data_IF_392686686325
#
_entry.id   IF_392686686325
#
_cell.length_a   1.000
_cell.length_b   1.000
_cell.length_c   1.000
_cell.angle_alpha   90.00
_cell.angle_beta   90.00
_cell.angle_gamma   90.00
#
_symmetry.space_group_name_H-M   'P 1'
#
loop_
_entity.id
_entity.type
_entity.pdbx_description
1 polymer ?
#
# COMPACT_ATOMS: atom_id res chain seq x y z
N UNK A 1 -14.77 1.12 0.05
CA UNK A 1 -13.77 1.54 -0.56
C UNK A 1 -12.32 1.74 -0.24
N UNK A 2 -12.67 2.99 1.32
CA UNK A 2 -11.42 2.94 1.90
C UNK A 2 -10.27 1.63 2.34
N UNK A 3 -10.66 0.48 2.60
CA UNK A 3 -10.13 -0.04 3.72
C UNK A 3 -9.22 -1.05 2.16
N UNK A 4 -10.57 -1.04 1.25
CA UNK A 4 -10.30 -1.91 0.40
C UNK A 4 -9.02 -1.95 -0.67
N UNK A 5 -9.00 -0.28 -0.91
CA UNK A 5 -7.76 0.01 -1.57
C UNK A 5 -6.25 0.58 -0.75
N UNK A 6 -6.76 0.58 0.34
CA UNK A 6 -5.88 0.64 1.64
C UNK A 6 -4.57 -1.22 1.83
N UNK A 7 -5.41 -1.87 1.47
CA UNK A 7 -4.78 -3.15 1.70
C UNK A 7 -3.80 -3.74 0.84
N UNK A 8 -3.91 -3.37 -0.24
CA UNK A 8 -2.78 -3.79 -1.30
C UNK A 8 -1.79 -3.25 -1.38
N UNK A 9 -2.00 -1.60 -1.24
CA UNK A 9 -0.43 -1.28 -0.56
C UNK A 9 0.51 -1.44 0.89
N UNK A 10 -0.54 -1.87 1.67
CA UNK A 10 0.01 -2.14 3.16
C UNK A 10 0.91 -3.74 2.59
N UNK A 11 0.20 -4.32 1.88
CA UNK A 11 0.54 -5.72 1.54
C UNK A 11 1.73 -5.41 0.75
N UNK A 12 1.60 -4.38 -0.38
CA UNK A 12 3.44 -4.64 -0.92
C UNK A 12 4.00 -3.86 -0.13
N UNK A 13 3.81 -2.90 0.89
CA UNK A 13 4.85 -2.22 1.70
C UNK A 13 5.64 -3.29 2.92
N UNK A 14 4.61 -4.26 3.05
CA UNK A 14 4.87 -5.22 3.89
C UNK A 14 6.00 -6.15 2.82
N UNK A 15 5.81 -6.66 1.63
CA UNK A 15 6.69 -7.20 0.86
C UNK A 15 7.79 -6.29 0.17
N UNK A 16 8.32 -5.34 0.48
CA UNK A 16 9.62 -4.18 0.17
C UNK A 16 9.79 -4.49 1.05
N UNK A 17 9.63 -4.73 2.88
CA UNK A 17 10.29 -4.89 3.54
C UNK A 17 10.66 -6.44 3.78
N UNK A 18 9.81 -7.39 3.74
CA UNK A 18 10.54 -8.81 3.13
C UNK A 18 11.52 -9.04 2.33
N UNK A 19 11.41 -8.15 0.93
CA UNK A 19 12.64 -7.94 0.29
C UNK A 19 14.14 -7.46 0.66
N UNK A 20 13.75 -6.71 2.01
CA UNK A 20 15.18 -6.51 2.56
C UNK A 20 15.49 -4.83 3.42
N UNK A 21 14.43 -4.12 2.31
CA UNK A 21 14.64 -2.95 2.25
C UNK A 21 14.38 -1.86 3.59
N UNK A 22 14.84 -1.53 4.21
CA UNK A 22 15.17 -0.71 5.60
C UNK A 22 13.13 -0.10 5.95
N UNK A 23 13.08 -0.53 7.04
CA UNK A 23 11.91 0.51 7.72
C UNK A 23 11.85 1.66 7.23
N UNK A 24 12.68 2.75 7.97
CA UNK A 24 12.45 3.74 7.79
C UNK A 24 12.70 4.39 6.75
N UNK A 25 13.25 3.98 5.59
CA UNK A 25 13.66 4.49 4.20
C UNK A 25 12.23 3.56 3.45
N UNK A 26 11.40 3.04 3.70
CA UNK A 26 10.26 2.82 3.29
C UNK A 26 8.96 3.82 3.81
N UNK A 27 9.26 4.02 5.13
CA UNK A 27 8.52 5.24 5.32
C UNK A 27 9.22 6.56 5.29
N UNK A 28 9.73 6.82 5.12
CA UNK A 28 10.49 8.28 4.78
C UNK A 28 10.08 8.19 2.87
N UNK A 29 10.23 7.03 2.30
CA UNK A 29 10.05 7.25 0.68
C UNK A 29 8.19 7.79 0.30
N UNK A 30 7.66 7.07 1.37
CA UNK A 30 5.86 7.56 0.97
C UNK A 30 5.34 8.99 1.84
N UNK A 31 6.10 9.21 3.19
CA UNK A 31 6.13 10.69 3.59
C UNK A 31 6.52 11.55 2.27
N UNK A 32 7.79 11.35 1.77
CA UNK A 32 8.27 12.38 0.74
C UNK A 32 7.55 12.24 -0.58
N UNK A 33 7.07 11.20 -0.76
CA UNK A 33 5.64 11.08 -1.68
C UNK A 33 4.68 11.85 -1.50
N UNK A 34 4.25 12.37 -0.03
CA UNK A 34 3.07 13.06 0.51
C UNK A 34 2.37 12.44 1.27
N UNK A 35 2.09 11.12 1.55
CA UNK A 35 1.27 11.03 2.65
C UNK A 35 1.58 11.04 3.87
N UNK A 36 0.61 11.36 4.91
CA UNK A 36 0.66 11.82 6.36
C UNK A 36 1.62 10.74 6.77
N UNK A 37 1.71 9.65 7.33
CA UNK A 37 2.13 8.55 7.32
C UNK A 37 3.14 7.40 6.62
N UNK A 38 3.96 7.04 7.35
CA UNK A 38 4.74 5.91 6.23
C UNK A 38 3.90 4.66 6.26
N UNK A 39 3.81 3.92 5.66
CA UNK A 39 3.08 2.43 5.69
C UNK A 39 3.54 1.69 6.74
N UNK A 40 4.92 1.46 6.99
CA UNK A 40 4.94 0.44 8.63
C UNK A 40 4.65 1.42 9.67
N UNK A 41 4.80 2.78 9.58
CA UNK A 41 4.33 3.36 10.64
C UNK A 41 2.45 3.37 10.83
N UNK A 42 1.94 3.13 9.73
CA UNK A 42 0.54 2.91 9.84
C UNK A 42 0.06 1.78 9.97
N UNK A 43 0.89 0.47 9.87
CA UNK A 43 0.70 -0.99 10.15
C UNK A 43 0.41 -0.56 11.91
N UNK A 44 1.60 -0.09 12.52
CA UNK A 44 2.05 0.03 14.38
C UNK A 44 0.47 0.65 14.22
N UNK A 45 0.06 1.97 14.00
CA UNK A 45 -1.15 2.71 14.55
C UNK A 45 -2.25 2.30 14.20
N UNK A 46 -2.54 1.15 13.36
CA UNK A 46 -3.95 0.25 13.31
C UNK A 46 -4.07 -0.69 14.03
N UNK A 47 -2.63 -1.51 14.28
CA UNK A 47 -2.62 -2.60 14.90
C UNK A 47 -2.22 -3.70 14.15
N UNK A 48 -1.26 -4.75 14.31
CA UNK A 48 -0.58 -5.86 13.84
C UNK A 48 -2.02 -6.98 13.68
N UNK A 49 -2.66 -6.87 14.66
CA UNK A 49 -3.16 -7.88 14.65
C UNK A 49 -5.15 -7.87 14.26
N UNK A 50 -4.77 -6.63 14.15
CA UNK A 50 -6.56 -5.74 13.43
C UNK A 50 -6.31 -6.15 11.64
N UNK A 51 -4.71 -5.96 11.12
CA UNK A 51 -4.16 -6.57 10.07
C UNK A 51 -4.22 -8.00 9.65
N UNK A 52 -3.84 -8.86 10.69
CA UNK A 52 -3.90 -10.95 10.76
C UNK A 52 -5.16 -10.88 10.54
N UNK A 53 -5.91 -10.37 11.15
CA UNK A 53 -7.99 -10.54 11.27
C UNK A 53 -8.22 -10.25 9.81
N UNK A 54 -7.75 -9.15 9.24
CA UNK A 54 -9.09 -8.45 8.27
C UNK A 54 -8.36 -9.43 6.43
N UNK A 55 -6.72 -9.72 6.65
CA UNK A 55 -6.30 -10.20 5.33
C UNK A 55 -6.87 -11.47 4.73
N UNK A 56 -7.24 -12.37 5.86
CA UNK A 56 -7.81 -13.33 5.87
C UNK A 56 -9.03 -13.80 4.96
N UNK A 57 -9.77 -12.38 5.78
CA UNK A 57 -10.90 -11.76 4.96
C UNK A 57 -10.84 -11.67 3.44
N UNK A 58 -10.25 -10.56 3.42
CA UNK A 58 -9.86 -9.70 1.62
C UNK A 58 -9.43 -10.95 1.08
N UNK A 59 -8.64 -11.99 1.48
CA UNK A 59 -8.49 -12.85 0.18
C UNK A 59 -9.49 -13.71 0.04
N UNK A 60 -10.02 -13.93 1.19
CA UNK A 60 -11.57 -15.46 1.01
C UNK A 60 -12.73 -14.14 -0.25
N UNK A 61 -12.71 -12.87 0.19
CA UNK A 61 -13.99 -12.24 -0.48
C UNK A 61 -13.73 -11.54 -1.64
N UNK A 62 -12.51 -11.42 -1.72
CA UNK A 62 -11.43 -10.72 -2.87
C UNK A 62 -10.48 -11.13 -3.60
N UNK A 63 -10.38 -12.19 -3.22
CA UNK A 63 -8.68 -13.19 -3.95
C UNK A 63 -7.71 -12.80 -3.49
N UNK A 64 -7.03 -13.86 -4.47
CA UNK A 64 -5.59 -13.55 -3.60
C UNK A 64 -4.40 -12.81 -4.11
N UNK A 65 -4.95 -11.76 -4.96
CA UNK A 65 -4.49 -10.62 -4.92
C UNK A 65 -4.42 -9.80 -3.75
N UNK A 66 -5.15 -10.00 -2.37
CA UNK A 66 -5.07 -9.47 -1.30
C UNK A 66 -3.61 -10.07 -0.60
N UNK A 67 -3.59 -11.22 -0.79
CA UNK A 67 -2.40 -11.94 -0.29
C UNK A 67 -1.32 -11.36 0.21
N UNK A 68 -1.17 -11.31 1.27
CA UNK A 68 0.23 -10.46 1.99
C UNK A 68 1.19 -11.14 2.57
N UNK A 69 2.14 -11.21 2.56
CA UNK A 69 3.99 -11.82 3.71
C UNK A 69 2.91 -12.21 4.97
N UNK A 70 3.82 -13.06 5.34
CA UNK A 70 3.32 -13.92 6.70
C UNK A 70 4.24 -13.04 7.62
N UNK A 71 4.30 -11.98 7.30
CA UNK A 71 4.54 -11.08 8.41
C UNK A 71 4.00 -10.91 9.96
N UNK A 72 2.57 -10.62 10.28
CA UNK A 72 1.80 -10.17 10.99
C UNK A 72 1.96 -11.08 12.16
N UNK A 73 1.81 -13.13 11.32
CA UNK A 73 1.72 -14.01 12.38
C UNK A 73 3.05 -13.77 13.32
N UNK A 74 4.20 -13.51 12.73
CA UNK A 74 5.57 -13.91 13.22
C UNK A 74 5.98 -12.43 14.09
N UNK A 75 5.09 -11.67 13.96
CA UNK A 75 5.22 -10.48 15.17
C UNK A 75 3.75 -10.35 16.27
N UNK A 76 3.11 -11.02 15.87
CA UNK A 76 2.13 -11.25 17.03
C UNK A 76 2.68 -12.59 18.02
N UNK A 77 3.36 -13.95 16.69
CA UNK A 77 4.22 -14.41 18.09
C UNK A 77 5.17 -13.59 19.26
N UNK A 78 5.66 -12.34 18.92
CA UNK A 78 6.43 -12.13 19.66
C UNK A 78 6.01 -10.55 20.47
N UNK A 79 4.34 -10.66 20.67
CA UNK A 79 3.52 -10.03 21.34
C UNK A 79 3.68 -8.89 20.19
N UNK A 80 3.77 -8.37 19.23
CA UNK A 80 4.14 -6.49 18.56
C UNK A 80 2.54 -6.62 17.90
N UNK A 81 1.93 -6.13 18.49
CA UNK A 81 0.49 -5.44 18.00
C UNK A 81 0.49 -3.56 17.73
N UNK A 82 1.89 -3.72 17.86
CA UNK A 82 2.16 -1.99 17.32
C UNK A 82 1.72 -1.28 18.50
N UNK A 83 1.09 0.35 18.11
CA UNK A 83 1.34 1.09 19.08
C UNK A 83 0.63 1.06 20.50
N UNK A 84 0.12 0.09 20.46
CA UNK A 84 -1.40 -0.15 21.79
C UNK A 84 -0.48 -0.95 22.32
N UNK A 85 0.45 -1.69 22.28
CA UNK A 85 0.99 -2.48 22.81
C UNK A 85 2.54 -2.08 23.23
N UNK A 86 3.03 -1.02 22.96
CA UNK A 86 4.24 -0.13 23.03
C UNK A 86 5.05 -0.76 21.90
N UNK A 87 4.96 -1.84 20.94
CA UNK A 87 6.27 -2.42 20.56
C UNK A 87 5.31 -3.01 19.44
N UNK A 88 5.77 -3.08 17.94
CA UNK A 88 5.63 -3.46 16.58
C UNK A 88 6.66 -2.88 15.83
N UNK A 89 6.67 -3.03 15.07
CA UNK A 89 7.95 -2.37 14.16
C UNK A 89 8.62 -1.39 14.66
N UNK A 90 7.88 -0.17 15.30
CA UNK A 90 8.92 0.44 16.34
C UNK A 90 8.73 0.13 17.71
N UNK A 91 9.47 1.36 18.51
CA UNK A 91 9.11 1.15 19.65
C UNK A 91 8.46 2.20 20.49
N UNK A 92 7.46 2.49 21.40
CA UNK A 92 6.74 3.51 21.86
C UNK A 92 6.77 3.51 23.06
N UNK A 93 6.51 4.73 23.28
CA UNK A 93 6.83 5.32 25.21
C UNK A 93 5.06 6.12 25.45
N UNK A 94 3.94 5.72 25.56
CA UNK A 94 3.17 6.26 25.31
C UNK A 94 2.55 6.43 24.04
N UNK A 95 1.87 7.29 23.53
CA UNK A 95 1.38 7.64 22.26
C UNK A 95 2.82 8.14 21.31
N UNK A 96 4.14 8.25 21.72
CA UNK A 96 5.10 8.82 21.43
C UNK A 96 6.09 7.37 20.29
N UNK A 97 5.59 7.63 18.88
CA UNK A 97 6.63 6.80 18.21
C UNK A 97 8.19 6.97 18.59
N UNK A 98 9.18 6.55 18.74
CA UNK A 98 10.18 6.05 18.72
C UNK A 98 11.38 5.72 18.01
N UNK A 99 11.42 4.73 17.78
CA UNK A 99 13.00 4.40 16.80
C UNK A 99 12.33 3.51 16.70
N UNK A 100 12.79 2.45 15.18
CA UNK A 100 12.86 1.37 14.88
C UNK A 100 13.17 0.12 15.60
N UNK A 101 12.54 -0.66 16.17
CA UNK A 101 12.88 -1.88 16.74
C UNK A 101 13.76 -2.68 16.31
N UNK A 102 15.25 -2.39 15.90
CA UNK A 102 16.07 -3.44 15.25
C UNK A 102 15.64 -4.98 15.17
N UNK A 103 15.27 -5.68 16.40
CA UNK A 103 15.00 -6.94 16.75
C UNK A 103 13.67 -7.11 15.78
N UNK A 104 13.53 -6.77 15.42
CA UNK A 104 11.98 -6.69 14.01
C UNK A 104 12.86 -7.88 12.77
N UNK A 105 14.31 -6.95 12.75
CA UNK A 105 15.02 -7.55 11.44
C UNK A 105 15.73 -8.78 11.93
N UNK A 106 15.69 -8.95 13.14
CA UNK A 106 16.20 -10.79 13.26
C UNK A 106 14.92 -11.40 13.55
N UNK A 107 14.18 -10.99 14.01
CA UNK A 107 12.63 -11.81 13.55
C UNK A 107 12.35 -12.18 12.84
N UNK A 108 12.57 -11.22 11.89
CA UNK A 108 11.88 -11.96 10.48
C UNK A 108 12.82 -12.29 9.38
N UNK A 109 14.01 -12.80 10.11
CA UNK A 109 15.43 -12.81 9.41
C UNK A 109 15.71 -12.10 8.05
N UNK A 110 15.78 -11.03 8.54
CA UNK A 110 16.12 -9.92 7.34
C UNK A 110 17.57 -9.38 7.55
N UNK A 111 18.24 -9.25 7.19
CA UNK A 111 19.62 -8.25 7.04
C UNK A 111 18.90 -6.62 5.81
N UNK A 112 18.84 -6.02 6.53
CA UNK A 112 18.03 -4.98 6.20
C UNK A 112 19.54 -4.28 4.83
N UNK A 113 19.15 -3.44 3.97
CA UNK A 113 19.89 -3.48 2.62
C UNK A 113 19.30 -2.39 1.73
N UNK A 114 19.40 -1.13 1.58
CA UNK A 114 18.46 -0.48 1.47
C UNK A 114 19.37 -0.42 -0.75
N UNK A 115 18.19 -0.58 -1.47
CA UNK A 115 18.46 -1.31 -2.59
C UNK A 115 17.56 -0.76 -4.10
N UNK A 116 16.34 -0.59 -3.42
CA UNK A 116 15.61 0.75 -4.01
C UNK A 116 15.83 2.00 -3.83
N UNK A 117 15.44 2.72 -4.96
CA UNK A 117 15.14 4.47 -4.51
C UNK A 117 13.98 4.68 -3.84
N UNK A 118 13.53 5.94 -3.68
CA UNK A 118 12.26 6.31 -3.09
C UNK A 118 11.19 6.33 -3.97
N UNK A 119 11.24 6.56 -5.04
CA UNK A 119 10.79 6.37 -5.66
C UNK A 119 9.74 4.96 -6.84
N UNK A 120 10.80 4.05 -6.29
CA UNK A 120 10.61 2.63 -6.83
C UNK A 120 10.18 2.17 -5.93
N UNK A 121 10.04 2.51 -4.84
CA UNK A 121 8.79 1.87 -3.18
C UNK A 121 8.00 2.74 -3.27
N UNK A 122 7.76 4.06 -3.27
CA UNK A 122 6.52 4.66 -3.75
C UNK A 122 5.74 4.15 -4.88
N UNK A 123 6.53 3.94 -6.14
CA UNK A 123 5.47 3.21 -7.38
C UNK A 123 4.86 1.85 -6.71
N UNK A 124 5.55 1.10 -6.56
CA UNK A 124 5.54 -0.16 -6.11
C UNK A 124 4.61 -0.15 -5.17
N UNK A 125 4.23 0.51 -4.23
CA UNK A 125 3.19 0.58 -2.85
C UNK A 125 2.27 1.31 -3.63
N UNK A 126 2.31 2.23 -4.56
CA UNK A 126 1.18 2.70 -5.33
C UNK A 126 0.39 2.24 -6.00
N UNK A 127 0.74 1.42 -6.95
CA UNK A 127 0.25 0.79 -8.23
C UNK A 127 -0.95 -0.17 -8.20
N UNK A 128 -1.05 -1.50 -6.80
CA UNK A 128 -1.51 -1.74 -6.64
C UNK A 128 -3.04 -0.84 -5.88
N UNK A 129 -2.90 0.02 -4.98
CA UNK A 129 -3.80 1.09 -4.86
C UNK A 129 -5.01 1.88 -5.88
N UNK A 130 -4.05 2.04 -6.87
CA UNK A 130 -4.36 2.74 -8.24
C UNK A 130 -5.35 1.48 -8.56
N UNK A 131 -4.85 0.71 -8.95
CA UNK A 131 -5.35 -0.71 -9.79
C UNK A 131 -6.92 -1.09 -8.99
N UNK A 132 -6.82 -1.49 -7.58
CA UNK A 132 -8.08 -1.80 -6.75
C UNK A 132 -9.04 -0.41 -6.65
N UNK A 133 -8.67 0.63 -6.51
CA UNK A 133 -9.76 1.95 -6.96
C UNK A 133 -10.18 1.52 -8.49
N UNK A 134 -9.75 1.66 -9.59
CA UNK A 134 -9.97 0.97 -10.29
C UNK A 134 -11.25 0.38 -10.68
N UNK A 135 -10.97 -0.75 -9.93
CA UNK A 135 -11.88 -2.00 -9.53
C UNK A 135 -12.96 -1.93 -8.95
N UNK A 136 -13.01 -0.99 -7.97
CA UNK A 136 -13.94 -0.18 -7.25
C UNK A 136 -14.74 0.59 -7.63
N UNK A 137 -14.35 1.62 -8.77
CA UNK A 137 -15.42 2.29 -9.34
C UNK A 137 -16.19 1.32 -10.82
N UNK A 138 -15.84 0.23 -11.17
CA UNK A 138 -16.29 -0.74 -12.24
C UNK A 138 -17.02 -1.29 -11.86
N UNK A 139 -17.49 -1.80 -10.50
CA UNK A 139 -17.17 -2.47 -9.48
C UNK A 139 -18.90 -2.12 -9.20
N UNK A 140 -18.42 -0.89 -8.99
CA UNK A 140 -19.99 -0.11 -8.68
C UNK A 140 -19.33 0.28 -6.87
N UNK A 141 -18.81 -0.14 -6.78
CA UNK A 141 -18.41 0.64 -5.25
C UNK A 141 -18.03 1.96 -4.42
N UNK A 142 -18.02 2.37 -5.84
CA UNK A 142 -18.31 4.09 -5.82
C UNK A 142 -18.71 4.68 -6.89
N UNK A 143 -19.31 5.92 -6.69
CA UNK A 143 -19.90 5.91 -7.69
C UNK A 143 -19.57 7.40 -8.98
N UNK A 144 -18.21 7.69 -8.82
CA UNK A 144 -17.66 8.24 -9.68
C UNK A 144 -16.08 8.18 -9.32
N UNK A 145 -15.10 8.55 -10.34
CA UNK A 145 -14.20 8.73 -9.64
C UNK A 145 -13.81 10.00 -8.83
N UNK A 146 -14.66 10.62 -8.89
CA UNK A 146 -14.53 12.08 -7.68
C UNK A 146 -14.61 11.52 -6.19
N UNK A 147 -15.63 10.89 -6.01
CA UNK A 147 -16.24 10.35 -4.58
C UNK A 147 -14.75 9.23 -4.24
N UNK A 148 -14.43 8.48 -5.15
CA UNK A 148 -12.76 7.69 -5.14
C UNK A 148 -11.72 8.85 -4.44
N UNK A 149 -11.77 9.59 -5.30
CA UNK A 149 -10.61 10.59 -4.90
C UNK A 149 -10.74 11.24 -3.51
N UNK A 150 -12.06 11.99 -3.47
CA UNK A 150 -12.90 12.69 -2.22
C UNK A 150 -12.25 11.22 -0.64
N UNK A 151 -12.75 10.07 -0.87
CA UNK A 151 -12.60 8.92 0.06
C UNK A 151 -11.27 8.19 0.42
N UNK A 152 -10.49 8.85 -0.70
CA UNK A 152 -8.93 8.20 -0.74
C UNK A 152 -7.74 9.28 0.49
N UNK A 153 -8.69 10.77 -0.49
CA UNK A 153 -8.02 12.05 0.14
C UNK A 153 -7.89 11.91 1.69
N UNK A 154 -9.49 11.64 2.32
CA UNK A 154 -10.05 12.37 3.54
C UNK A 154 -9.60 11.10 4.27
N UNK A 155 -9.89 9.94 4.16
CA UNK A 155 -9.83 8.34 4.63
C UNK A 155 -8.56 7.56 4.47
N UNK A 156 -8.02 8.14 4.12
CA UNK A 156 -6.03 7.50 3.81
C UNK A 156 -4.94 7.97 3.81
N UNK A 157 -5.54 9.60 3.79
CA UNK A 157 -4.48 10.49 3.35
C UNK A 157 -3.79 10.63 2.48
N UNK A 158 -4.74 10.48 1.15
CA UNK A 158 -3.80 9.84 -0.35
C UNK A 158 -3.58 11.38 -0.48
N UNK A 159 -2.18 11.95 -0.61
CA UNK A 159 -1.56 13.30 -1.46
C UNK A 159 -2.45 14.16 -1.76
N UNK A 160 -3.08 15.01 -1.12
CA UNK A 160 -4.31 15.90 -1.80
C UNK A 160 -3.71 17.48 -2.98
N UNK A 161 -2.53 17.46 -2.90
CA UNK A 161 -2.06 18.23 -4.23
C UNK A 161 -1.89 17.43 -5.45
N UNK A 162 -1.88 15.83 -5.76
CA UNK A 162 -2.21 15.19 -6.71
C UNK A 162 -3.59 14.54 -6.80
N UNK A 163 -4.71 15.58 -6.38
CA UNK A 163 -6.15 14.94 -6.40
C UNK A 163 -7.10 14.50 -6.57
N UNK A 164 -5.72 12.64 -5.84
CA UNK A 164 -6.36 11.69 -5.19
C UNK A 164 -6.12 10.06 -6.74
N UNK A 165 -6.44 9.30 -6.45
CA UNK A 165 -5.65 8.04 -6.99
C UNK A 165 -6.27 8.49 -8.26
N UNK A 166 -7.40 8.57 -9.38
CA UNK A 166 -8.00 8.82 -9.87
C UNK A 166 -7.13 9.99 -10.62
N UNK A 167 -7.28 11.03 -10.28
CA UNK A 167 -6.82 12.60 -10.96
C UNK A 167 -5.02 12.60 -10.99
N UNK A 168 -4.66 11.16 -10.49
CA UNK A 168 -3.41 11.36 -10.31
C UNK A 168 -2.85 10.29 -11.74
N UNK A 169 -3.98 9.58 -11.94
CA UNK A 169 -3.70 8.28 -12.78
C UNK A 169 -3.87 9.15 -14.26
N UNK A 170 -4.83 10.27 -14.13
CA UNK A 170 -5.08 10.99 -15.37
C UNK A 170 -3.72 11.83 -15.90
N UNK A 171 -3.30 12.43 -14.77
CA UNK A 171 -1.92 13.37 -14.48
C UNK A 171 -0.95 12.54 -15.18
N UNK A 172 -0.43 11.21 -14.99
CA UNK A 172 0.39 10.25 -15.35
C UNK A 172 -0.19 9.90 -16.72
N UNK A 173 -1.19 10.17 -16.77
CA UNK A 173 -1.52 9.25 -18.29
C UNK A 173 -2.01 7.90 -18.27
N UNK A 174 -3.20 7.28 -18.42
CA UNK A 174 -3.33 5.93 -18.29
C UNK A 174 -2.29 4.91 -18.56
N UNK A 175 -2.00 5.22 -20.28
CA UNK A 175 -0.97 4.52 -21.12
C UNK A 175 0.26 4.31 -20.45
N UNK A 176 0.67 5.00 -19.70
CA UNK A 176 2.29 5.31 -18.96
C UNK A 176 1.43 4.20 -17.66
N UNK A 177 0.53 4.52 -17.18
CA UNK A 177 0.04 3.82 -15.53
C UNK A 177 0.24 2.15 -15.71
N UNK A 178 -0.48 1.91 -17.24
CA UNK A 178 -0.58 0.40 -17.72
C UNK A 178 0.69 0.25 -17.94
N UNK A 179 1.96 0.52 -18.51
CA UNK A 179 2.98 -0.32 -18.50
C UNK A 179 3.76 0.25 -17.60
N UNK A 180 3.39 0.82 -16.57
CA UNK A 180 4.45 0.45 -15.44
C UNK A 180 4.04 -0.58 -14.70
N UNK A 181 2.69 -0.77 -13.77
CA UNK A 181 2.22 -2.12 -14.05
C UNK A 181 2.75 -3.06 -14.44
N UNK A 182 2.77 -3.40 -15.86
CA UNK A 182 3.35 -4.53 -16.28
C UNK A 182 4.42 -4.85 -16.35
N UNK A 183 5.43 -4.01 -16.23
CA UNK A 183 7.19 -3.96 -15.80
C UNK A 183 7.03 -4.46 -14.45
N UNK A 184 5.74 -3.85 -13.48
CA UNK A 184 6.25 -4.47 -12.05
C UNK A 184 5.58 -6.00 -12.09
N UNK A 185 4.33 -6.29 -13.45
CA UNK A 185 3.85 -7.76 -12.80
C UNK A 185 5.11 -8.43 -14.00
N UNK A 186 5.79 -7.91 -14.61
CA UNK A 186 7.15 -9.01 -14.97
C UNK A 186 8.08 -9.08 -13.65
N UNK A 187 8.25 -8.18 -13.13
CA UNK A 187 9.48 -8.03 -12.11
C UNK A 187 8.95 -8.96 -10.44
N UNK A 188 7.30 -8.76 -10.11
CA UNK A 188 6.99 -8.70 -8.85
C UNK A 188 5.61 -9.52 -8.83
N UNK A 189 4.89 -9.95 -10.65
CA UNK A 189 4.29 -11.10 -10.06
C UNK A 189 3.09 -10.70 -10.23
N UNK A 190 2.08 -10.91 -10.79
CA UNK A 190 0.57 -10.70 -11.28
C UNK A 190 -0.10 -10.43 -10.24
N UNK A 191 0.18 -9.78 -8.86
CA UNK A 191 -0.80 -8.91 -8.02
C UNK A 191 -0.84 -7.62 -8.90
N UNK A 192 0.61 -6.94 -9.82
CA UNK A 192 0.39 -6.40 -10.41
C UNK A 192 -0.38 -6.02 -11.33
N UNK A 193 -0.63 -6.71 -12.06
CA UNK A 193 -1.59 -6.91 -13.44
C UNK A 193 -2.75 -5.81 -13.54
N UNK A 194 -2.62 -4.85 -14.30
CA UNK A 194 -3.90 -3.75 -14.82
C UNK A 194 -4.76 -4.89 -14.56
N UNK A 195 -6.09 -4.49 -14.07
CA UNK A 195 -7.21 -4.47 -14.51
C UNK A 195 -8.00 -3.89 -16.00
N UNK A 196 -8.95 -4.68 -15.74
CA UNK A 196 -9.46 -4.42 -17.52
C UNK A 196 -10.14 -3.35 -17.86
N UNK A 197 -10.49 -2.50 -16.66
CA UNK A 197 -11.02 -1.46 -16.60
C UNK A 197 -10.16 -0.13 -17.10
N UNK A 198 -8.90 -0.68 -16.42
CA UNK A 198 -8.11 0.23 -16.51
C UNK A 198 -6.99 -0.15 -18.13
N UNK A 199 -7.00 -1.44 -19.02
CA UNK A 199 -6.79 -1.53 -19.81
C UNK A 199 -7.73 -1.18 -20.82
N UNK A 200 -8.84 -0.85 -20.57
CA UNK A 200 -10.15 -0.52 -21.45
C UNK A 200 -9.79 1.10 -21.74
N UNK A 201 -9.55 1.52 -20.58
CA UNK A 201 -9.81 3.55 -20.90
C UNK A 201 -8.38 3.67 -21.57
N UNK A 202 -7.18 2.94 -21.28
CA UNK A 202 -6.05 3.06 -21.88
C UNK A 202 -5.96 3.05 -23.29
N UNK A 203 -6.50 2.32 -23.24
CA UNK A 203 -6.77 1.54 -24.73
C UNK A 203 -7.95 2.40 -25.91
N UNK A 204 -8.50 3.22 -25.34
CA UNK A 204 -9.74 4.05 -25.97
C UNK A 204 -8.93 5.60 -25.78
N UNK A 205 -7.73 5.48 -24.85
CA UNK A 205 -7.51 6.87 -24.93
C UNK A 205 -8.20 7.98 -23.71
N UNK A 206 -8.97 7.42 -22.85
CA UNK A 206 -9.88 8.08 -21.95
C UNK A 206 -9.67 8.60 -20.84
N UNK A 207 -9.77 9.29 -20.53
CA UNK A 207 -9.91 9.77 -18.84
C UNK A 207 -10.56 9.34 -17.81
N UNK A 208 -10.46 9.17 -16.76
CA UNK A 208 -11.51 9.69 -15.72
C UNK A 208 -11.81 11.05 -15.51
N UNK A 209 -11.74 11.71 -15.77
CA UNK A 209 -11.68 12.89 -15.86
C UNK A 209 -12.01 13.85 -17.42
N UNK A 210 -13.20 14.64 -17.70
CA UNK A 210 -13.13 14.95 -18.96
C UNK A 210 -12.36 16.57 -18.69
#
# INVERSE_FOLDING_TARGET
YVNRILAPYMNEAAQVLMAGEPIEKLDAALLDFGFPVGPITLLDEVGVDIGAKIMPILVKELGPRFQGPDVFDVLLKDNRKGRKSGKGFYTYKGSKKKEVDKSVYKLLKLTPESKLNDKEIAMRCLLPMLNEAVRCLDEGIIRSARDGDMGAIFGIGFPPFLGGPFRYMDTLGLTKVVEMMNQHTEKYGERFAPCDGLLTRAGLGEKFYP
#
